data_IF_660416800321
#
_entry.id   IF_660416800321
#
_cell.length_a   1.000
_cell.length_b   1.000
_cell.length_c   1.000
_cell.angle_alpha   90.00
_cell.angle_beta   90.00
_cell.angle_gamma   90.00
#
_symmetry.space_group_name_H-M   'P 1'
#
loop_
_entity.id
_entity.type
_entity.pdbx_description
1 polymer ?
#
# COMPACT_ATOMS: atom_id res chain seq x y z
N UNK A 1 -1.70 12.20 4.00
CA UNK A 1 -3.46 11.88 4.02
C UNK A 1 -3.74 10.98 2.41
N UNK A 2 -3.60 12.13 1.32
CA UNK A 2 -3.93 11.23 0.18
C UNK A 2 -2.75 9.45 -0.29
N UNK A 3 -1.74 9.72 0.16
CA UNK A 3 -0.75 8.79 0.21
C UNK A 3 -1.38 7.54 1.38
N UNK A 4 -1.76 8.00 2.57
CA UNK A 4 -2.02 7.14 3.32
C UNK A 4 -3.12 6.19 3.32
N UNK A 5 -4.50 7.28 2.61
CA UNK A 5 -5.43 6.89 1.64
C UNK A 5 -4.65 5.43 1.30
N UNK A 6 -4.54 5.52 0.14
CA UNK A 6 -3.76 5.25 -1.11
C UNK A 6 -2.84 4.04 -0.81
N UNK A 7 -2.60 3.93 0.18
CA UNK A 7 -2.04 2.85 0.92
C UNK A 7 -3.43 1.79 1.80
N UNK A 8 -3.71 2.26 2.77
CA UNK A 8 -4.84 1.98 3.21
C UNK A 8 -5.91 0.98 1.99
N UNK A 9 -6.27 1.47 1.35
CA UNK A 9 -7.11 1.02 0.64
C UNK A 9 -6.69 -0.22 -0.96
N UNK A 10 -5.45 0.31 -1.14
CA UNK A 10 -4.74 -1.04 -1.59
C UNK A 10 -4.61 -2.15 -0.85
N UNK A 11 -4.47 -1.87 0.66
CA UNK A 11 -4.89 -3.20 1.60
C UNK A 11 -5.79 -3.55 1.74
N UNK A 12 -7.09 -2.65 1.62
CA UNK A 12 -8.47 -3.34 1.62
C UNK A 12 -8.24 -4.07 0.45
N UNK A 13 -7.95 -3.95 -0.48
CA UNK A 13 -8.42 -4.64 -2.19
C UNK A 13 -7.55 -5.72 -1.91
N UNK A 14 -6.17 -5.65 -1.24
CA UNK A 14 -5.43 -6.79 -1.43
C UNK A 14 -6.21 -8.28 -0.79
N UNK A 15 -6.43 -7.48 0.73
CA UNK A 15 -7.18 -8.30 1.38
C UNK A 15 -8.80 -8.92 0.78
N UNK A 16 -9.73 -7.73 0.32
CA UNK A 16 -10.65 -8.45 -0.08
C UNK A 16 -10.53 -9.70 -1.17
N UNK A 17 -9.73 -9.33 -2.33
CA UNK A 17 -9.41 -10.34 -3.06
C UNK A 17 -9.20 -11.30 -2.56
N UNK A 18 -8.19 -11.48 -0.99
CA UNK A 18 -8.00 -12.82 -0.53
C UNK A 18 -8.61 -13.53 0.12
N UNK A 19 -10.03 -13.17 0.34
CA UNK A 19 -11.20 -13.59 0.91
C UNK A 19 -12.00 -13.63 -0.31
N UNK A 20 -11.92 -13.19 -0.95
CA UNK A 20 -12.92 -13.74 -2.44
C UNK A 20 -12.07 -14.87 -2.72
N UNK A 21 -10.98 -15.10 -3.03
CA UNK A 21 -9.66 -16.36 -3.96
C UNK A 21 -10.22 -17.72 -2.90
N UNK A 22 -10.02 -17.16 -1.44
CA UNK A 22 -10.82 -18.44 -0.54
C UNK A 22 -12.14 -18.94 -0.68
N UNK A 23 -12.86 -17.82 -0.69
CA UNK A 23 -14.65 -18.04 -0.85
C UNK A 23 -14.57 -18.56 -1.95
N UNK A 24 -13.53 -19.03 -2.99
CA UNK A 24 -14.02 -19.49 -4.50
C UNK A 24 -14.02 -20.69 -4.06
N UNK A 25 -13.02 -21.62 -3.30
CA UNK A 25 -12.37 -22.69 -2.91
C UNK A 25 -13.08 -23.64 -2.60
N UNK A 26 -14.72 -22.87 -1.88
CA UNK A 26 -15.50 -23.80 -1.20
C UNK A 26 -16.97 -23.46 -2.25
N UNK A 27 -17.29 -22.77 -2.95
CA UNK A 27 -18.29 -22.18 -3.79
C UNK A 27 -17.82 -23.07 -5.22
N UNK A 28 -16.59 -23.41 -5.46
CA UNK A 28 -16.58 -24.08 -6.52
C UNK A 28 -16.89 -25.67 -7.16
N UNK A 29 -17.15 -26.37 -5.82
CA UNK A 29 -17.36 -27.58 -5.43
C UNK A 29 -18.62 -28.35 -6.10
N UNK A 30 -18.99 -28.17 -7.52
CA UNK A 30 -19.58 -29.58 -8.10
C UNK A 30 -21.06 -29.23 -7.92
N UNK A 31 -22.03 -28.09 -7.67
CA UNK A 31 -23.45 -28.57 -7.99
C UNK A 31 -24.13 -27.82 -8.94
N UNK A 32 -25.69 -27.89 -9.17
CA UNK A 32 -26.58 -27.59 -10.27
C UNK A 32 -26.08 -25.75 -10.49
N UNK A 33 -25.93 -25.04 -9.15
CA UNK A 33 -25.75 -23.69 -8.98
C UNK A 33 -23.94 -23.12 -9.66
N UNK A 34 -23.30 -23.91 -9.72
CA UNK A 34 -21.96 -23.71 -9.70
C UNK A 34 -21.93 -22.49 -10.38
N UNK A 35 -22.64 -22.94 -11.85
CA UNK A 35 -22.61 -21.40 -12.93
C UNK A 35 -22.81 -20.12 -12.25
N UNK A 36 -23.85 -19.86 -11.65
CA UNK A 36 -24.09 -18.84 -10.35
C UNK A 36 -23.28 -18.04 -9.77
N UNK A 37 -22.79 -18.63 -8.50
CA UNK A 37 -21.25 -19.14 -7.97
C UNK A 37 -19.98 -18.15 -8.88
N UNK A 38 -19.83 -19.28 -10.11
CA UNK A 38 -19.29 -18.28 -10.70
C UNK A 38 -18.89 -17.55 -11.52
N UNK A 39 -20.04 -16.90 -12.21
CA UNK A 39 -20.69 -15.46 -12.48
C UNK A 39 -20.44 -14.49 -11.16
N UNK A 40 -21.00 -14.93 -10.29
CA UNK A 40 -20.73 -14.18 -8.82
C UNK A 40 -19.47 -13.69 -8.37
N UNK A 41 -18.59 -14.60 -8.40
CA UNK A 41 -17.36 -14.37 -8.08
C UNK A 41 -16.77 -13.55 -8.92
N UNK A 42 -17.07 -13.89 -10.19
CA UNK A 42 -16.14 -12.89 -11.48
C UNK A 42 -16.63 -11.93 -11.68
N UNK A 43 -17.99 -11.73 -11.10
CA UNK A 43 -18.06 -9.68 -11.09
C UNK A 43 -17.35 -9.50 -9.82
N UNK A 44 -17.15 -9.61 -8.80
CA UNK A 44 -16.68 -9.23 -7.58
C UNK A 44 -15.07 -9.21 -7.79
N UNK A 45 -14.75 -10.01 -9.11
CA UNK A 45 -13.05 -10.28 -9.06
C UNK A 45 -12.87 -9.17 -10.33
N UNK A 46 -13.50 -8.96 -11.39
CA UNK A 46 -13.86 -7.84 -12.31
C UNK A 46 -14.09 -6.06 -11.59
N UNK A 47 -14.75 -6.19 -10.74
CA UNK A 47 -14.64 -4.95 -10.10
C UNK A 47 -13.41 -4.72 -10.00
N UNK A 48 -12.84 -5.27 -9.39
CA UNK A 48 -11.62 -5.10 -8.55
C UNK A 48 -10.14 -5.25 -8.74
N UNK A 49 -10.12 -6.16 -9.58
CA UNK A 49 -9.16 -6.93 -10.78
C UNK A 49 -8.78 -5.94 -11.77
N UNK A 50 -7.91 -5.03 -11.73
CA UNK A 50 -7.49 -4.01 -12.83
C UNK A 50 -7.70 -2.16 -12.26
N UNK A 51 -7.83 -2.23 -11.10
CA UNK A 51 -8.26 -0.98 -10.64
C UNK A 51 -7.02 -0.55 -10.52
N UNK A 52 -7.08 0.69 -11.81
CA UNK A 52 -5.34 1.39 -11.47
C UNK A 52 -5.14 2.01 -10.76
N UNK A 53 -3.76 2.41 -10.29
CA UNK A 53 -2.87 2.59 -9.23
C UNK A 53 -4.12 3.69 -8.58
N UNK A 54 -3.80 4.03 -7.48
CA UNK A 54 -4.89 6.05 -7.15
C UNK A 54 -4.10 6.81 -7.37
N UNK A 55 -4.44 7.47 -7.82
CA UNK A 55 -3.92 8.90 -7.98
C UNK A 55 -2.93 9.65 -7.17
N UNK A 56 -1.70 10.15 -7.64
CA UNK A 56 -1.50 10.30 -6.76
C UNK A 56 -1.39 11.80 -6.74
N UNK A 57 -1.67 12.07 -5.42
CA UNK A 57 -1.84 14.03 -5.38
C UNK A 57 -1.27 14.29 -3.64
N UNK A 58 -0.31 15.39 -4.41
CA UNK A 58 0.46 16.14 -3.31
C UNK A 58 -0.36 17.89 -3.26
N UNK A 59 -0.16 18.29 -2.17
CA UNK A 59 -0.88 19.71 -2.05
C UNK A 59 -0.23 20.10 -0.35
N UNK A 60 0.70 21.28 -0.62
CA UNK A 60 1.55 21.80 0.26
C UNK A 60 0.71 22.11 1.07
N UNK A 61 1.61 22.59 3.04
CA UNK A 61 1.05 23.16 3.78
C UNK A 61 0.09 24.28 3.61
N UNK A 62 0.66 25.48 2.88
CA UNK A 62 0.43 26.50 2.78
C UNK A 62 -1.00 26.54 1.97
N UNK A 63 -1.09 25.84 0.75
CA UNK A 63 -2.39 25.54 0.02
C UNK A 63 -3.18 25.04 1.18
N UNK A 64 -3.05 24.40 1.66
CA UNK A 64 -3.76 23.72 3.04
C UNK A 64 -4.63 24.59 4.15
N UNK A 65 -4.03 25.38 4.15
CA UNK A 65 -4.16 26.63 5.67
C UNK A 65 -4.97 27.42 4.26
N UNK A 66 -4.64 27.98 3.16
CA UNK A 66 -5.41 29.21 2.88
C UNK A 66 -6.99 28.50 2.72
N UNK A 67 -6.87 27.08 2.37
CA UNK A 67 -8.24 26.68 1.62
C UNK A 67 -8.89 26.00 2.42
N UNK A 68 -8.48 25.56 3.79
CA UNK A 68 -8.95 25.26 5.03
C UNK A 68 -9.80 24.34 5.22
N UNK A 69 -9.15 23.00 3.91
CA UNK A 69 -9.22 21.64 3.16
C UNK A 69 -10.02 20.90 4.52
N UNK A 70 -8.84 20.72 5.62
CA UNK A 70 -9.50 19.74 6.44
C UNK A 70 -10.83 20.17 7.58
N UNK A 71 -10.99 21.60 7.44
CA UNK A 71 -12.06 21.84 8.29
C UNK A 71 -13.21 22.19 6.79
N UNK A 72 -13.23 22.35 5.80
CA UNK A 72 -14.23 22.23 4.76
C UNK A 72 -14.56 20.82 4.44
N UNK A 73 -13.61 20.25 4.27
CA UNK A 73 -13.98 18.41 4.09
C UNK A 73 -14.25 17.41 5.45
N UNK A 74 -14.20 18.22 6.57
CA UNK A 74 -14.40 16.81 7.82
C UNK A 74 -15.32 15.84 7.79
N UNK A 75 -16.65 16.58 7.31
CA UNK A 75 -17.78 15.58 7.08
C UNK A 75 -17.47 14.35 6.00
N UNK A 76 -16.90 14.81 5.20
CA UNK A 76 -16.11 13.52 3.76
C UNK A 76 -14.81 12.87 4.40
N UNK A 77 -13.84 13.48 5.73
CA UNK A 77 -13.16 12.98 6.55
C UNK A 77 -14.12 11.37 7.73
N UNK A 78 -14.60 12.03 7.94
CA UNK A 78 -15.84 11.18 8.75
C UNK A 78 -16.46 10.06 8.21
N UNK A 79 -17.49 10.56 6.97
CA UNK A 79 -17.83 9.51 6.36
C UNK A 79 -16.56 8.03 5.29
N UNK A 80 -15.32 8.64 4.85
CA UNK A 80 -14.34 7.76 5.09
C UNK A 80 -13.68 6.82 6.09
N UNK A 81 -13.89 7.16 7.45
CA UNK A 81 -13.58 7.12 8.22
C UNK A 81 -14.23 5.76 8.70
N UNK A 82 -15.87 5.72 8.40
CA UNK A 82 -16.57 5.26 8.93
C UNK A 82 -16.76 3.99 7.85
N UNK A 83 -16.80 4.50 6.60
CA UNK A 83 -16.34 3.40 5.54
C UNK A 83 -15.51 2.25 5.34
N UNK A 84 -14.33 2.89 5.81
CA UNK A 84 -13.21 1.62 6.37
C UNK A 84 -13.41 1.19 7.49
N UNK A 85 -13.82 1.67 8.81
CA UNK A 85 -14.42 0.81 9.97
C UNK A 85 -15.81 -0.21 9.94
N UNK A 86 -16.71 0.30 8.71
CA UNK A 86 -17.96 -0.83 7.95
C UNK A 86 -16.94 -2.30 7.16
N UNK A 87 -16.24 -1.55 6.32
CA UNK A 87 -15.51 -2.17 5.63
C UNK A 87 -14.52 -2.96 6.02
N UNK A 88 -13.74 -3.02 7.51
CA UNK A 88 -13.17 -3.74 8.30
C UNK A 88 -14.06 -4.97 9.24
N UNK A 89 -15.41 -3.97 9.47
CA UNK A 89 -16.21 -5.10 10.30
C UNK A 89 -17.09 -6.20 9.37
N UNK A 90 -17.04 -5.79 8.04
CA UNK A 90 -17.84 -7.16 7.22
C UNK A 90 -16.60 -7.76 6.98
N UNK A 91 -15.25 -7.46 7.00
CA UNK A 91 -14.33 -8.50 6.14
C UNK A 91 -14.45 -9.68 7.39
N UNK A 92 -14.17 -8.99 8.41
CA UNK A 92 -14.24 -9.92 9.39
C UNK A 92 -15.50 -11.16 9.77
N UNK A 93 -16.81 -10.19 9.37
CA UNK A 93 -17.60 -11.44 8.91
C UNK A 93 -17.73 -12.31 8.06
N UNK A 94 -17.01 -11.89 6.79
CA UNK A 94 -16.76 -12.70 5.57
C UNK A 94 -16.09 -14.32 6.19
N UNK A 95 -14.90 -13.39 6.69
CA UNK A 95 -13.73 -14.07 7.33
C UNK A 95 -14.41 -15.69 8.08
N UNK A 96 -15.44 -14.98 9.52
CA UNK A 96 -16.00 -15.48 10.09
C UNK A 96 -16.75 -17.22 9.27
N UNK A 97 -17.78 -16.34 8.39
CA UNK A 97 -18.54 -17.48 7.53
C UNK A 97 -17.56 -18.49 6.75
N UNK A 98 -16.45 -18.03 6.42
CA UNK A 98 -15.38 -18.84 5.82
C UNK A 98 -14.79 -19.69 6.23
N UNK A 99 -14.22 -19.21 7.95
CA UNK A 99 -13.98 -20.52 9.06
C UNK A 99 -15.35 -21.58 9.20
N UNK A 100 -16.64 -20.76 9.18
CA UNK A 100 -17.63 -21.68 9.13
C UNK A 100 -17.72 -22.71 8.43
N UNK A 101 -17.54 -22.52 7.24
CA UNK A 101 -17.41 -23.21 6.13
C UNK A 101 -16.27 -24.30 6.21
N UNK A 102 -15.29 -24.05 6.76
CA UNK A 102 -13.99 -24.85 6.47
C UNK A 102 -14.20 -25.59 7.57
N UNK A 103 -14.94 -25.29 9.08
CA UNK A 103 -15.01 -26.01 10.39
C UNK A 103 -15.82 -27.46 9.91
N UNK A 104 -16.82 -27.17 8.89
CA UNK A 104 -18.22 -27.76 8.69
C UNK A 104 -17.41 -28.75 7.63
N UNK A 105 -16.65 -28.67 6.51
CA UNK A 105 -15.61 -29.47 5.82
C UNK A 105 -15.18 -30.53 6.82
N UNK A 106 -14.51 -29.76 7.42
CA UNK A 106 -13.64 -30.79 8.69
C UNK A 106 -14.31 -31.93 9.30
N UNK A 107 -14.93 -31.44 9.88
CA UNK A 107 -16.24 -32.56 10.09
C UNK A 107 -17.27 -33.34 9.64
N UNK A 108 -17.18 -33.11 8.30
CA UNK A 108 -17.61 -34.11 7.28
C UNK A 108 -16.33 -35.22 6.90
N UNK A 109 -15.16 -34.78 6.98
CA UNK A 109 -14.42 -35.63 6.59
C UNK A 109 -14.17 -36.79 7.67
N UNK A 110 -14.72 -36.29 8.88
CA UNK A 110 -14.13 -37.11 9.80
C UNK A 110 -15.73 -38.14 10.43
N UNK A 111 -16.62 -37.82 9.22
CA UNK A 111 -17.48 -39.27 9.07
C UNK A 111 -18.63 -38.60 9.85
N UNK A 112 -18.60 -37.27 10.59
CA UNK A 112 -20.04 -36.58 10.75
C UNK A 112 -20.95 -36.22 9.70
N UNK A 113 -21.99 -36.77 9.39
CA UNK A 113 -22.62 -37.14 8.02
C UNK A 113 -24.11 -35.94 8.47
N UNK A 114 -23.66 -34.62 8.56
CA UNK A 114 -24.13 -32.89 8.35
C UNK A 114 -25.29 -33.10 7.36
N UNK A 115 -26.48 -32.53 7.43
CA UNK A 115 -27.64 -31.93 6.23
C UNK A 115 -26.83 -31.62 5.30
N UNK A 116 -26.95 -31.88 3.99
CA UNK A 116 -26.69 -30.93 2.70
C UNK A 116 -27.44 -29.44 2.60
N UNK A 117 -28.62 -29.68 3.14
CA UNK A 117 -29.35 -28.23 3.17
C UNK A 117 -28.71 -26.98 4.24
N UNK A 118 -27.77 -27.50 5.23
CA UNK A 118 -26.91 -26.67 5.97
C UNK A 118 -25.70 -26.05 5.42
N UNK A 119 -24.70 -26.96 4.08
CA UNK A 119 -23.69 -26.21 3.76
C UNK A 119 -24.69 -25.62 2.72
N UNK A 120 -25.61 -25.80 1.68
CA UNK A 120 -26.10 -24.45 0.95
C UNK A 120 -26.77 -23.53 1.64
N UNK A 121 -26.89 -23.20 2.86
CA UNK A 121 -27.16 -21.58 3.56
C UNK A 121 -26.09 -20.83 4.00
N UNK A 122 -25.31 -22.00 4.31
CA UNK A 122 -23.66 -21.00 4.62
C UNK A 122 -22.99 -20.36 3.43
N UNK A 123 -23.08 -21.55 2.13
CA UNK A 123 -22.43 -20.92 0.90
C UNK A 123 -23.36 -19.34 0.47
N UNK A 124 -24.97 -19.57 0.58
CA UNK A 124 -25.40 -18.08 0.41
C UNK A 124 -25.18 -16.86 1.31
N UNK A 125 -25.15 -17.49 2.54
CA UNK A 125 -24.27 -16.15 3.49
C UNK A 125 -23.09 -16.14 3.22
N UNK A 126 -22.07 -16.57 2.95
CA UNK A 126 -21.14 -15.78 2.73
C UNK A 126 -20.74 -15.30 1.54
N UNK A 127 -21.82 -15.80 0.06
CA UNK A 127 -22.15 -14.51 -0.73
C UNK A 127 -22.54 -13.56 -0.52
N UNK A 128 -23.33 -13.22 0.73
CA UNK A 128 -24.24 -11.84 1.27
C UNK A 128 -22.87 -11.11 1.75
N UNK A 129 -22.00 -12.09 2.08
CA UNK A 129 -20.71 -11.13 3.06
C UNK A 129 -19.72 -10.78 2.36
N UNK A 130 -19.87 -11.17 1.14
CA UNK A 130 -18.87 -11.37 0.04
C UNK A 130 -19.14 -10.09 -0.70
N UNK A 131 -20.77 -9.93 -1.04
CA UNK A 131 -21.21 -8.76 -1.89
C UNK A 131 -21.33 -7.40 -0.97
N UNK A 132 -21.90 -7.65 0.42
CA UNK A 132 -21.82 -6.72 1.47
C UNK A 132 -20.58 -6.00 1.65
N UNK A 133 -18.86 -6.64 1.75
CA UNK A 133 -18.08 -6.37 1.41
C UNK A 133 -17.48 -5.45 0.18
N UNK A 134 -18.05 -5.98 -0.58
CA UNK A 134 -17.53 -5.55 -1.90
C UNK A 134 -18.16 -4.16 -2.36
N UNK A 135 -19.20 -3.69 -1.63
CA UNK A 135 -20.12 -2.64 -2.12
C UNK A 135 -19.50 -2.06 -0.59
N UNK A 136 -19.31 -2.02 0.38
CA UNK A 136 -18.19 -1.08 1.08
C UNK A 136 -17.09 -0.81 0.61
N UNK A 137 -16.40 -1.41 0.18
CA UNK A 137 -14.93 -1.36 -0.54
C UNK A 137 -15.38 -0.06 -1.65
N UNK A 138 -16.30 -0.06 -2.45
CA UNK A 138 -16.90 0.63 -3.41
C UNK A 138 -17.66 2.07 -3.01
N UNK A 139 -18.24 2.39 -1.58
CA UNK A 139 -18.37 3.09 -1.59
C UNK A 139 -17.18 3.91 -0.66
N UNK A 140 -16.08 3.30 -0.28
CA UNK A 140 -15.05 4.49 0.40
C UNK A 140 -14.16 5.08 -1.12
N UNK A 141 -13.73 4.05 -2.04
CA UNK A 141 -13.72 4.34 -3.07
C UNK A 141 -14.27 5.63 -3.95
N UNK A 142 -15.66 5.62 -3.87
CA UNK A 142 -16.41 6.53 -4.43
C UNK A 142 -16.11 8.13 -3.55
N UNK A 143 -16.54 8.03 -2.34
CA UNK A 143 -16.35 8.77 -1.26
C UNK A 143 -14.94 9.54 -1.47
N UNK A 144 -13.64 8.46 -1.67
CA UNK A 144 -12.54 9.12 -1.76
C UNK A 144 -12.48 9.94 -3.09
N UNK A 145 -12.65 9.31 -3.95
CA UNK A 145 -12.85 9.92 -5.73
C UNK A 145 -13.52 11.63 -5.15
N UNK A 146 -14.66 11.44 -4.48
CA UNK A 146 -15.82 13.07 -4.52
C UNK A 146 -14.54 14.13 -3.72
N UNK A 147 -13.86 13.66 -2.54
CA UNK A 147 -12.99 14.34 -1.98
C UNK A 147 -12.08 14.86 -3.07
N UNK A 148 -11.14 13.83 -3.47
CA UNK A 148 -10.24 13.92 -4.47
C UNK A 148 -10.41 15.05 -5.19
N UNK A 149 -11.70 15.00 -6.02
CA UNK A 149 -12.46 15.94 -7.21
C UNK A 149 -12.42 17.14 -5.92
N UNK A 150 -13.60 17.31 -5.22
CA UNK A 150 -13.84 18.22 -4.69
C UNK A 150 -12.27 19.06 -4.02
N UNK A 151 -10.92 18.56 -3.25
CA UNK A 151 -9.98 19.32 -3.31
C UNK A 151 -9.19 19.77 -3.73
N UNK A 152 -9.56 19.25 -5.54
CA UNK A 152 -8.64 19.57 -6.63
C UNK A 152 -9.17 20.85 -6.73
N UNK A 153 -10.33 21.17 -7.24
CA UNK A 153 -11.48 22.24 -7.35
C UNK A 153 -11.12 23.36 -6.36
N UNK A 154 -11.26 23.00 -5.06
CA UNK A 154 -10.97 24.17 -4.10
C UNK A 154 -9.12 24.41 -4.10
N UNK A 155 -8.31 23.60 -4.80
CA UNK A 155 -7.16 24.13 -5.09
C UNK A 155 -6.90 25.14 -6.23
N UNK A 156 -7.71 24.57 -7.29
CA UNK A 156 -8.08 25.97 -8.24
C UNK A 156 -8.28 26.99 -8.11
N UNK A 157 -9.42 27.01 -7.31
CA UNK A 157 -10.26 28.06 -7.44
C UNK A 157 -9.77 29.19 -6.50
N UNK A 158 -8.49 28.68 -5.52
CA UNK A 158 -7.61 29.33 -4.42
C UNK A 158 -6.48 29.65 -5.65
N UNK A 159 -6.28 29.61 -6.62
CA UNK A 159 -4.95 30.12 -7.38
C UNK A 159 -3.84 29.39 -7.12
N UNK A 160 -3.56 27.75 -7.00
CA UNK A 160 -2.70 27.11 -6.37
C UNK A 160 -1.85 26.58 -7.79
N UNK A 161 -0.56 27.22 -7.68
CA UNK A 161 0.77 26.78 -8.41
C UNK A 161 0.13 24.94 -9.31
N UNK A 162 -0.23 24.99 -9.71
CA UNK A 162 -0.27 23.61 -10.67
C UNK A 162 1.01 22.75 -11.33
N UNK A 163 1.53 21.65 -10.53
CA UNK A 163 2.95 20.81 -11.47
C UNK A 163 2.69 19.54 -11.87
N UNK A 164 1.24 19.36 -11.78
CA UNK A 164 0.31 18.12 -12.35
C UNK A 164 1.45 17.46 -13.26
N UNK A 165 1.73 17.97 -14.80
CA UNK A 165 2.10 17.86 -16.01
C UNK A 165 3.59 17.42 -15.73
N UNK A 166 4.42 18.43 -14.82
CA UNK A 166 5.60 17.79 -14.65
C UNK A 166 5.99 16.73 -13.75
N UNK A 167 4.89 16.38 -12.98
CA UNK A 167 5.05 15.19 -11.90
C UNK A 167 4.90 14.42 -12.25
N UNK A 168 4.04 14.29 -13.04
CA UNK A 168 3.23 12.87 -14.14
C UNK A 168 4.25 12.71 -14.81
N UNK A 169 5.03 13.74 -15.67
CA UNK A 169 6.14 13.34 -16.47
C UNK A 169 7.24 12.30 -15.84
N UNK A 170 7.40 13.21 -14.31
CA UNK A 170 8.74 12.36 -13.35
C UNK A 170 8.27 10.95 -12.98
N UNK A 171 6.95 10.91 -12.67
CA UNK A 171 6.35 9.73 -12.34
C UNK A 171 6.45 8.74 -13.55
N UNK A 172 6.21 8.56 -14.41
CA UNK A 172 6.21 7.94 -15.68
C UNK A 172 7.54 7.42 -16.11
N UNK A 173 8.77 8.30 -15.76
CA UNK A 173 9.97 8.20 -15.99
C UNK A 173 10.18 6.85 -14.45
N UNK A 174 10.16 7.25 -13.52
CA UNK A 174 10.00 6.36 -11.68
C UNK A 174 9.54 5.43 -12.58
N UNK A 175 8.11 4.67 -12.54
CA UNK A 175 7.30 3.69 -13.48
C UNK A 175 8.44 2.58 -13.94
N UNK A 176 8.41 3.37 -15.06
CA UNK A 176 9.55 2.98 -16.61
C UNK A 176 11.06 2.25 -15.69
N UNK A 177 11.55 2.98 -14.84
CA UNK A 177 12.88 2.70 -14.35
C UNK A 177 12.63 1.31 -13.32
N UNK A 178 11.59 1.44 -12.34
CA UNK A 178 11.15 0.55 -11.41
C UNK A 178 10.62 -0.59 -12.52
N UNK A 179 10.48 -0.67 -13.50
CA UNK A 179 9.82 -1.81 -14.07
C UNK A 179 11.45 -2.47 -14.66
N UNK A 180 12.20 -1.71 -15.24
CA UNK A 180 13.85 -2.32 -15.54
C UNK A 180 14.48 -2.68 -14.23
N UNK A 181 14.26 -2.69 -13.10
CA UNK A 181 14.58 -3.04 -12.02
C UNK A 181 14.58 -4.27 -11.74
N UNK A 182 13.28 -4.48 -11.90
CA UNK A 182 12.12 -5.98 -11.39
C UNK A 182 12.31 -6.65 -12.44
N UNK A 183 12.92 -6.25 -13.81
CA UNK A 183 12.72 -7.58 -14.85
C UNK A 183 14.72 -8.09 -14.77
N UNK A 184 15.34 -7.14 -13.68
CA UNK A 184 16.65 -7.75 -13.68
C UNK A 184 16.92 -8.97 -12.63
N UNK A 185 17.07 -9.77 -13.18
CA UNK A 185 17.40 -11.40 -11.99
C UNK A 185 18.28 -10.88 -11.41
N UNK A 186 18.70 -10.93 -10.31
CA UNK A 186 19.88 -11.18 -9.17
C UNK A 186 21.13 -11.61 -9.61
N UNK A 187 22.21 -10.84 -10.32
CA UNK A 187 23.28 -10.94 -10.85
C UNK A 187 23.82 -11.23 -9.45
N UNK A 188 24.07 -12.83 -9.43
CA UNK A 188 25.26 -13.35 -8.36
C UNK A 188 26.86 -12.74 -8.87
N UNK A 189 27.32 -11.84 -7.40
CA UNK A 189 28.31 -11.28 -7.61
C UNK A 189 29.99 -11.89 -8.33
N UNK A 190 30.20 -11.35 -9.10
CA UNK A 190 31.54 -11.93 -9.50
C UNK A 190 32.59 -11.79 -8.31
N UNK A 191 32.94 -12.70 -7.71
CA UNK A 191 34.08 -12.20 -6.60
C UNK A 191 35.79 -12.01 -7.58
N UNK A 192 35.97 -11.26 -7.79
CA UNK A 192 37.21 -10.63 -8.23
C UNK A 192 37.99 -11.66 -7.59
N UNK A 193 39.17 -12.30 -7.84
CA UNK A 193 39.88 -13.45 -7.00
C UNK A 193 41.59 -11.93 -6.69
N UNK A 194 41.62 -12.06 -4.87
CA UNK A 194 42.74 -11.93 -4.77
C UNK A 194 43.00 -12.72 -3.89
N UNK A 195 44.50 -13.40 -4.34
CA UNK A 195 45.16 -14.32 -3.50
C UNK A 195 46.05 -14.16 -2.87
N UNK A 196 45.82 -15.18 -1.42
CA UNK A 196 46.97 -15.12 -0.31
C UNK A 196 47.42 -15.76 0.32
N UNK A 197 48.42 -17.06 0.28
CA UNK A 197 48.56 -18.25 0.77
C UNK A 197 48.70 -19.07 1.61
N UNK A 198 48.77 -20.18 2.12
CA UNK A 198 48.31 -21.06 3.09
C UNK A 198 49.31 -21.43 4.04
N UNK A 199 48.38 -22.23 5.37
CA UNK A 199 49.35 -22.66 6.13
C UNK A 199 49.38 -22.64 7.25
N UNK A 200 48.74 -22.56 8.85
CA UNK A 200 48.90 -24.32 9.12
C UNK A 200 48.06 -24.53 10.29
N UNK A 201 47.66 -25.94 10.57
CA UNK A 201 46.55 -26.16 11.23
C UNK A 201 46.78 -26.02 12.55
N UNK A 202 45.31 -25.99 13.23
CA UNK A 202 44.85 -26.80 14.77
C UNK A 202 45.63 -26.60 16.03
N UNK A 203 45.00 -27.18 17.03
CA UNK A 203 43.15 -27.32 17.57
C UNK A 203 42.96 -27.02 19.11
N UNK A 204 41.78 -27.71 18.93
CA UNK A 204 40.74 -27.63 20.17
C UNK A 204 41.27 -26.96 21.72
N UNK A 205 40.17 -26.69 22.65
CA UNK A 205 40.30 -26.61 24.11
C UNK A 205 39.14 -25.57 24.11
N UNK A 206 37.49 -26.09 23.90
CA UNK A 206 37.35 -26.40 25.40
C UNK A 206 36.49 -25.54 26.73
N UNK A 207 35.34 -24.77 26.80
CA UNK A 207 34.79 -25.14 27.80
C UNK A 207 35.26 -23.91 28.78
N UNK A 208 34.23 -23.01 29.63
CA UNK A 208 34.30 -22.16 30.57
C UNK A 208 32.88 -21.14 30.69
N UNK A 209 31.90 -22.01 31.55
CA UNK A 209 30.49 -21.27 31.78
C UNK A 209 31.50 -20.04 32.80
N UNK A 210 31.34 -18.52 33.33
CA UNK A 210 30.97 -18.38 34.50
C UNK A 210 29.91 -16.98 34.65
N UNK A 211 28.93 -16.91 35.21
CA UNK A 211 28.31 -15.50 35.52
C UNK A 211 28.80 -14.55 36.33
N UNK A 212 28.20 -13.95 36.18
CA UNK A 212 27.76 -12.79 37.25
C UNK A 212 28.58 -11.87 37.84
N UNK A 213 28.25 -10.27 38.41
CA UNK A 213 28.44 -9.89 39.41
C UNK A 213 29.17 -8.39 39.20
N UNK A 214 29.30 -7.34 39.33
CA UNK A 214 28.69 -6.16 39.70
C UNK A 214 29.03 -5.13 40.45
N UNK A 215 28.68 -4.33 40.53
CA UNK A 215 29.15 -2.81 41.09
C UNK A 215 29.23 -1.79 39.90
N UNK A 216 28.07 -0.85 40.29
CA UNK A 216 27.89 0.21 41.31
C UNK A 216 28.98 1.25 40.79
N UNK A 217 27.74 2.21 40.09
CA UNK A 217 27.85 3.48 41.21
C UNK A 217 28.86 4.64 41.05
N UNK A 218 28.98 5.45 40.78
CA UNK A 218 28.97 7.06 41.03
C UNK A 218 28.91 8.26 40.05
N UNK A 219 28.07 9.41 40.97
CA UNK A 219 28.09 10.55 40.19
C UNK A 219 28.94 11.56 39.71
N UNK A 220 28.98 12.83 39.50
CA UNK A 220 29.63 13.47 39.86
C UNK A 220 30.32 14.37 38.01
N UNK A 221 29.52 15.63 37.52
CA UNK A 221 29.16 16.57 38.62
C UNK A 221 29.48 17.53 37.30
N UNK A 222 28.63 18.78 37.66
CA UNK A 222 29.00 20.26 37.09
C UNK A 222 28.98 20.75 35.84
N UNK A 223 28.25 21.43 35.57
CA UNK A 223 28.71 22.49 34.51
C UNK A 223 29.28 23.70 34.64
N UNK A 224 29.62 24.53 33.67
CA UNK A 224 29.77 25.75 33.29
C UNK A 224 29.52 26.13 32.07
N UNK A 225 28.55 27.29 31.56
CA UNK A 225 29.36 28.60 30.52
C UNK A 225 30.15 29.27 30.25
N UNK A 226 30.78 29.68 29.21
CA UNK A 226 30.43 30.86 28.55
C UNK A 226 31.36 30.77 27.79
N UNK A 227 30.57 31.65 26.91
CA UNK A 227 30.53 32.93 26.08
C UNK A 227 31.44 33.40 25.29
N UNK A 228 31.57 34.42 24.39
CA UNK A 228 31.88 35.47 23.34
C UNK A 228 33.73 35.06 23.37
N UNK A 229 33.90 35.57 22.02
CA UNK A 229 33.84 37.20 21.12
C UNK A 229 34.30 36.86 19.84
N UNK A 230 33.92 37.92 18.58
CA UNK A 230 34.62 38.25 17.33
C UNK A 230 36.01 39.08 17.35
N UNK A 231 36.41 38.92 16.28
CA UNK A 231 37.15 39.98 15.49
C UNK A 231 37.17 39.90 14.23
N UNK A 232 37.23 40.82 13.50
CA UNK A 232 37.38 41.09 11.99
C UNK A 232 38.55 40.89 11.38
N UNK A 233 39.06 41.10 10.02
CA UNK A 233 40.27 41.72 9.13
C UNK A 233 40.84 40.90 8.40
N UNK A 234 40.33 41.57 7.01
CA UNK A 234 41.32 41.91 5.84
C UNK A 234 41.40 40.80 4.73
N UNK A 235 40.79 41.46 3.30
CA UNK A 235 41.37 40.95 2.32
C UNK A 235 42.64 42.11 1.93
N UNK A 236 43.53 41.69 0.56
CA UNK A 236 43.05 41.32 -0.44
C UNK A 236 44.09 39.95 -1.37
N UNK A 237 43.82 39.41 -2.89
CA UNK A 237 44.69 39.26 -4.24
C UNK A 237 45.14 38.63 -4.55
N UNK A 238 44.68 37.55 -5.02
CA UNK A 238 45.40 37.36 -6.47
C UNK A 238 45.40 35.78 -7.15
N UNK A 239 44.88 36.67 -8.76
CA UNK A 239 44.56 35.64 -9.76
C UNK A 239 45.28 34.16 -9.69
N UNK A 240 44.62 32.86 -9.88
CA UNK A 240 45.01 32.24 -11.32
C UNK A 240 44.32 31.14 -12.07
N UNK A 241 44.08 30.64 -12.82
CA UNK A 241 43.83 30.22 -13.84
C UNK A 241 43.93 28.91 -14.03
N UNK A 242 42.07 28.32 -14.51
CA UNK A 242 41.99 27.32 -15.94
C UNK A 242 42.69 25.89 -14.54
N UNK A 243 41.17 25.34 -14.50
CA UNK A 243 41.72 23.59 -14.44
C UNK A 243 39.64 22.83 -14.36
N UNK A 244 39.57 22.73 -15.48
CA UNK A 244 37.80 22.23 -15.79
C UNK A 244 37.86 20.45 -14.95
N UNK A 245 38.16 20.56 -13.76
CA UNK A 245 37.51 19.44 -12.87
C UNK A 245 36.22 19.26 -12.89
N UNK A 246 35.45 18.51 -13.53
CA UNK A 246 34.41 17.68 -12.78
C UNK A 246 34.79 17.55 -11.88
N UNK A 247 33.90 18.01 -10.49
CA UNK A 247 33.86 17.69 -9.32
C UNK A 247 32.87 16.78 -9.24
N UNK A 248 33.03 15.12 -9.26
CA UNK A 248 32.38 14.40 -8.58
C UNK A 248 32.90 14.01 -7.28
N UNK A 249 31.54 14.75 -6.84
CA UNK A 249 31.37 14.85 -5.00
C UNK A 249 31.74 13.10 -4.44
N UNK A 250 32.08 13.18 -3.47
CA UNK A 250 32.73 11.96 -2.59
C UNK A 250 31.14 11.32 -2.73
N UNK A 251 31.36 9.75 -2.64
CA UNK A 251 29.67 9.12 -2.58
C UNK A 251 30.09 9.24 -0.87
N UNK A 252 29.26 10.25 0.05
CA UNK A 252 29.29 10.07 1.77
C UNK A 252 27.86 9.27 1.54
N UNK A 253 28.01 8.39 2.63
CA UNK A 253 26.94 7.61 2.66
C UNK A 253 26.13 8.95 3.57
N UNK A 254 24.85 9.05 3.06
CA UNK A 254 23.95 9.85 4.02
C UNK A 254 23.84 9.97 5.37
N UNK A 255 24.46 10.67 6.17
CA UNK A 255 24.19 10.60 7.70
C UNK A 255 23.18 11.05 8.91
N UNK A 256 22.40 11.91 7.51
CA UNK A 256 21.25 12.43 8.25
C UNK A 256 19.84 12.61 6.85
N UNK A 257 18.85 12.73 7.30
CA UNK A 257 17.70 12.84 6.47
C UNK A 257 17.84 14.02 5.60
N UNK A 258 18.14 15.50 5.62
CA UNK A 258 18.36 16.05 5.00
C UNK A 258 19.39 15.98 4.02
N UNK A 259 20.39 15.43 4.17
CA UNK A 259 21.48 15.46 3.28
C UNK A 259 21.12 14.19 2.30
N UNK A 260 20.59 13.34 2.52
CA UNK A 260 19.69 12.00 1.84
C UNK A 260 18.27 13.23 0.40
N UNK A 261 18.30 13.53 0.94
CA UNK A 261 16.90 14.82 0.49
C UNK A 261 17.50 15.27 -0.54
N UNK A 262 18.90 15.70 -0.59
CA UNK A 262 19.84 16.59 -1.44
C UNK A 262 20.04 15.88 -2.55
N UNK A 263 21.31 14.29 -1.83
CA UNK A 263 21.45 13.84 -2.74
C UNK A 263 20.83 13.32 -3.27
N UNK A 264 18.99 12.89 -3.35
CA UNK A 264 18.04 12.79 -3.91
C UNK A 264 17.74 13.68 -5.38
N UNK A 265 17.48 14.54 -4.62
CA UNK A 265 16.81 16.22 -5.67
C UNK A 265 18.47 15.95 -6.81
N UNK A 266 19.69 15.90 -6.65
CA UNK A 266 20.53 15.70 -7.48
C UNK A 266 20.52 14.30 -8.37
N UNK A 267 20.48 13.43 -7.86
CA UNK A 267 19.82 12.03 -8.85
C UNK A 267 18.48 12.78 -9.33
N UNK A 268 17.58 13.11 -9.11
CA UNK A 268 16.48 13.57 -10.00
C UNK A 268 16.70 14.50 -10.67
N UNK A 269 17.36 15.57 -10.51
CA UNK A 269 18.46 16.53 -11.49
C UNK A 269 18.75 16.05 -13.06
N UNK A 270 19.33 15.07 -12.54
CA UNK A 270 20.84 14.28 -13.05
C UNK A 270 20.17 13.58 -14.04
N UNK A 271 18.70 13.23 -14.18
CA UNK A 271 17.99 12.19 -14.61
C UNK A 271 18.22 10.91 -14.30
N UNK A 272 18.72 10.40 -13.42
CA UNK A 272 19.00 9.31 -12.51
C UNK A 272 17.93 8.00 -12.15
N UNK A 273 16.66 8.00 -12.69
CA UNK A 273 16.09 7.25 -12.24
C UNK A 273 15.89 5.88 -11.82
N UNK A 274 16.84 4.92 -12.35
CA UNK A 274 17.58 3.80 -11.05
C UNK A 274 17.84 4.07 -10.11
N UNK A 275 18.86 4.76 -10.32
CA UNK A 275 20.14 5.09 -9.28
C UNK A 275 19.31 5.51 -8.36
N UNK A 276 18.30 7.19 -8.21
CA UNK A 276 17.34 7.67 -6.93
C UNK A 276 16.59 6.64 -6.26
N UNK A 277 16.09 5.73 -7.37
CA UNK A 277 14.89 4.65 -6.76
C UNK A 277 15.82 3.40 -5.57
N UNK A 278 16.61 2.83 -6.55
CA UNK A 278 18.26 2.23 -5.67
C UNK A 278 18.69 3.06 -4.45
N UNK A 279 19.33 4.25 -4.44
CA UNK A 279 19.00 4.95 -3.58
C UNK A 279 18.08 4.90 -2.27
N UNK A 280 16.52 5.38 -2.72
CA UNK A 280 15.77 5.16 -1.80
C UNK A 280 15.51 3.61 -0.94
N UNK A 281 16.00 2.92 -1.68
CA UNK A 281 16.03 1.18 -1.14
C UNK A 281 16.90 0.79 -0.20
N UNK A 282 17.77 1.78 -0.64
CA UNK A 282 19.29 1.20 0.18
C UNK A 282 19.03 2.06 1.47
N UNK A 283 18.46 3.45 1.71
CA UNK A 283 18.65 4.17 2.71
C UNK A 283 16.84 4.33 3.26
N UNK A 284 16.18 3.23 3.18
CA UNK A 284 14.82 3.28 3.19
C UNK A 284 14.52 3.73 5.23
N UNK A 285 15.42 3.47 5.92
CA UNK A 285 15.61 3.87 7.39
C UNK A 285 15.73 5.07 7.63
N UNK A 286 15.95 6.19 6.47
CA UNK A 286 15.64 7.96 6.73
C UNK A 286 14.79 7.93 6.05
N UNK A 287 13.41 7.46 5.52
CA UNK A 287 12.28 8.04 4.76
C UNK A 287 11.11 7.38 5.57
N UNK A 288 11.52 5.81 6.73
CA UNK A 288 10.25 5.53 7.40
C UNK A 288 10.71 5.44 8.80
N UNK A 289 10.25 5.97 9.48
CA UNK A 289 9.85 5.88 10.96
C UNK A 289 9.70 4.52 11.86
N UNK A 290 8.99 4.12 11.37
CA UNK A 290 7.99 3.11 11.67
C UNK A 290 7.81 1.99 10.66
N UNK A 291 7.86 0.79 11.60
CA UNK A 291 7.73 -0.91 10.27
C UNK A 291 6.55 -0.81 9.54
N UNK A 292 6.23 0.02 8.76
CA UNK A 292 5.16 0.40 7.63
C UNK A 292 5.46 -0.77 6.49
N UNK A 293 4.56 -1.54 6.39
CA UNK A 293 4.47 -2.87 4.97
C UNK A 293 5.06 -1.74 3.88
N UNK A 294 6.24 -2.49 3.43
CA UNK A 294 6.85 -1.52 1.94
C UNK A 294 5.71 -2.24 0.56
N UNK A 295 4.70 -1.32 -0.05
CA UNK A 295 4.54 -1.29 -0.79
C UNK A 295 4.59 -1.39 -2.29
N UNK A 296 4.30 -1.94 -3.17
CA UNK A 296 4.59 -1.58 -4.92
C UNK A 296 4.66 -0.05 -5.22
N UNK A 297 5.74 0.69 -6.13
CA UNK A 297 6.05 1.73 -5.81
C UNK A 297 6.00 2.82 -4.50
N UNK A 298 6.48 2.51 -3.07
CA UNK A 298 6.67 2.98 -2.47
C UNK A 298 8.29 4.41 -2.31
N UNK A 299 9.09 3.27 -3.15
CA UNK A 299 10.59 4.49 -3.37
C UNK A 299 10.12 5.41 -4.01
N UNK A 300 8.85 5.21 -5.57
CA UNK A 300 8.56 6.61 -6.08
C UNK A 300 7.50 7.36 -5.19
N UNK A 301 7.18 6.92 -4.71
CA UNK A 301 6.36 8.07 -3.45
C UNK A 301 6.60 8.56 -2.89
N UNK A 302 8.28 7.91 -2.25
CA UNK A 302 9.27 9.22 -1.78
C UNK A 302 9.81 9.95 -2.83
N UNK A 303 10.05 9.46 -3.75
CA UNK A 303 10.84 10.36 -4.80
C UNK A 303 9.95 12.07 -5.19
N UNK A 304 8.94 11.54 -5.27
CA UNK A 304 7.69 12.69 -5.74
C UNK A 304 7.26 13.30 -4.22
N UNK A 305 7.67 12.96 -3.10
CA UNK A 305 6.99 13.69 -1.97
C UNK A 305 8.21 14.42 -1.71
N UNK A 306 9.34 14.22 -1.47
CA UNK A 306 10.89 14.96 -1.64
C UNK A 306 10.68 16.44 -3.06
N UNK A 307 10.55 15.55 -4.34
CA UNK A 307 10.82 16.51 -4.81
C UNK A 307 9.25 17.91 -4.77
N UNK A 308 8.53 17.68 -4.59
CA UNK A 308 7.31 18.23 -4.04
C UNK A 308 7.86 19.06 -2.88
N UNK A 309 8.14 18.60 -2.38
CA UNK A 309 8.81 19.85 -0.72
C UNK A 309 9.71 20.45 -1.15
N UNK A 310 10.55 20.15 -1.88
CA UNK A 310 11.52 21.28 -2.51
C UNK A 310 11.33 22.35 -3.60
N UNK A 311 9.99 21.57 -4.06
CA UNK A 311 8.85 22.66 -5.35
C UNK A 311 8.51 23.87 -4.10
N UNK A 312 7.57 23.39 -3.03
CA UNK A 312 6.61 24.03 -1.90
C UNK A 312 7.50 25.26 -1.56
N UNK A 313 8.53 24.62 -0.99
CA UNK A 313 9.69 25.51 -0.74
C UNK A 313 9.84 26.53 -1.35
N UNK A 314 10.01 26.39 -2.28
CA UNK A 314 10.63 27.83 -3.29
C UNK A 314 9.46 28.64 -3.93
N UNK A 315 8.11 28.18 -4.06
CA UNK A 315 6.64 28.57 -4.17
C UNK A 315 5.76 27.66 -3.69
N UNK A 316 5.78 28.34 -2.28
CA UNK A 316 4.72 27.90 -1.63
C UNK A 316 2.80 28.17 -2.72
N UNK A 317 2.15 27.22 -1.80
CA UNK A 317 0.51 27.00 -2.17
C UNK A 317 0.48 26.59 -3.91
N UNK A 318 1.04 25.07 -4.07
CA UNK A 318 1.18 24.31 -5.07
C UNK A 318 0.51 23.10 -4.74
N UNK A 319 -0.08 22.81 -6.00
CA UNK A 319 -0.41 21.26 -5.91
C UNK A 319 0.20 20.59 -7.32
N UNK A 320 0.05 19.29 -7.08
CA UNK A 320 0.23 18.05 -7.99
C UNK A 320 -0.44 16.88 -8.09
N UNK A 321 -1.00 16.48 -9.23
CA UNK A 321 -2.07 15.51 -9.03
C UNK A 321 -1.25 14.71 -10.35
N UNK A 322 -1.28 13.14 -10.11
CA UNK A 322 -0.78 12.57 -11.28
C UNK A 322 -2.23 11.41 -11.54
N UNK A 323 -2.45 11.67 -12.58
CA UNK A 323 -3.86 11.05 -13.14
C UNK A 323 -4.98 12.07 -13.49
N UNK A 324 -5.91 11.31 -13.59
CA UNK A 324 -7.07 11.86 -14.33
C UNK A 324 -8.29 11.93 -13.73
N UNK A 325 -9.27 12.95 -13.98
CA UNK A 325 -10.65 13.01 -13.14
C UNK A 325 -11.53 11.46 -14.01
N UNK A 326 -11.39 11.63 -15.29
CA UNK A 326 -12.02 10.63 -16.11
C UNK A 326 -11.52 9.14 -15.66
N UNK A 327 -10.32 8.78 -15.18
CA UNK A 327 -9.74 7.67 -14.59
C UNK A 327 -10.65 7.57 -13.56
N UNK A 328 -10.39 8.10 -12.76
CA UNK A 328 -11.25 8.07 -11.35
C UNK A 328 -12.73 7.93 -11.39
N UNK A 329 -13.67 8.64 -12.41
CA UNK A 329 -14.65 8.34 -12.62
C UNK A 329 -15.08 6.72 -13.46
N UNK A 330 -13.94 6.65 -14.27
CA UNK A 330 -14.13 4.87 -14.61
C UNK A 330 -14.29 4.04 -13.99
N UNK A 331 -13.27 4.22 -12.75
CA UNK A 331 -13.17 3.08 -11.84
C UNK A 331 -14.28 3.09 -11.09
N UNK A 332 -15.30 4.47 -10.57
CA UNK A 332 -15.86 4.04 -9.93
C UNK A 332 -17.27 3.99 -10.46
N UNK A 333 -17.31 4.26 -11.80
CA UNK A 333 -18.57 3.32 -12.66
C UNK A 333 -18.00 1.62 -12.80
N UNK A 334 -16.86 1.24 -12.84
CA UNK A 334 -16.65 -0.24 -13.11
C UNK A 334 -17.17 -0.77 -11.50
N UNK A 335 -16.40 -0.17 -10.73
CA UNK A 335 -16.86 -0.68 -9.20
C UNK A 335 -18.33 -0.58 -8.89
N UNK A 336 -19.72 0.36 -9.36
CA UNK A 336 -20.93 0.62 -9.59
C UNK A 336 -21.63 -0.93 -10.69
N UNK A 337 -20.97 -1.40 -11.80
CA UNK A 337 -21.09 -1.96 -12.90
C UNK A 337 -21.33 -3.56 -11.77
N UNK A 338 -20.12 -3.08 -11.40
CA UNK A 338 -19.55 -4.84 -10.87
C UNK A 338 -20.11 -5.16 -9.61
N UNK A 339 -20.87 -4.07 -8.72
CA UNK A 339 -22.15 -3.96 -7.55
C UNK A 339 -23.43 -4.69 -7.91
N UNK A 340 -23.74 -3.81 -9.09
CA UNK A 340 -24.88 -4.48 -9.92
C UNK A 340 -24.90 -5.77 -10.20
N UNK A 341 -24.17 -6.20 -11.24
CA UNK A 341 -24.34 -7.49 -11.62
C UNK A 341 -23.94 -8.66 -10.40
N UNK A 342 -22.67 -8.68 -9.29
CA UNK A 342 -22.96 -9.45 -8.36
C UNK A 342 -24.07 -9.39 -7.63
N UNK A 343 -24.99 -8.20 -7.07
CA UNK A 343 -25.96 -8.14 -6.64
C UNK A 343 -27.14 -8.99 -7.60
N UNK A 344 -26.91 -9.11 -8.50
CA UNK A 344 -27.87 -9.85 -9.59
C UNK A 344 -27.74 -11.42 -9.51
N UNK A 345 -26.59 -11.64 -9.74
CA UNK A 345 -26.16 -12.96 -9.57
C UNK A 345 -26.81 -13.49 -8.02
N UNK A 346 -26.26 -12.92 -6.64
CA UNK A 346 -26.71 -13.38 -5.62
C UNK A 346 -28.50 -13.36 -5.48
N UNK A 347 -29.26 -12.48 -5.75
CA UNK A 347 -30.58 -12.59 -6.17
C UNK A 347 -30.78 -14.10 -6.75
N UNK A 348 -30.06 -14.47 -7.95
CA UNK A 348 -30.11 -15.66 -8.14
C UNK A 348 -29.76 -16.76 -7.76
N UNK A 349 -29.20 -16.68 -6.39
CA UNK A 349 -28.48 -17.68 -5.94
C UNK A 349 -29.47 -17.91 -4.82
N UNK A 350 -29.95 -16.70 -4.09
CA UNK A 350 -31.11 -16.82 -3.52
C UNK A 350 -32.12 -17.19 -3.55
N UNK A 351 -32.70 -17.28 -4.92
CA UNK A 351 -33.79 -17.58 -5.64
C UNK A 351 -34.06 -19.12 -5.68
N UNK A 352 -32.92 -19.89 -5.82
CA UNK A 352 -32.92 -21.18 -6.06
C UNK A 352 -33.59 -22.06 -5.22
N UNK A 353 -34.42 -22.74 -5.26
CA UNK A 353 -35.48 -23.65 -4.68
C UNK A 353 -34.90 -24.66 -3.85
N UNK A 354 -34.74 -24.13 -2.41
CA UNK A 354 -34.11 -25.22 -1.37
C UNK A 354 -34.87 -26.52 -1.63
N UNK A 355 -34.48 -27.93 -1.56
CA UNK A 355 -35.14 -29.30 -1.73
C UNK A 355 -36.52 -28.97 -0.35
N UNK A 356 -37.40 -28.89 -0.23
CA UNK A 356 -38.24 -28.75 1.13
C UNK A 356 -37.90 -30.41 1.72
N UNK A 357 -37.96 -30.52 2.99
CA UNK A 357 -37.99 -31.62 3.98
C UNK A 357 -39.02 -32.91 3.53
N UNK A 358 -39.98 -32.03 2.75
CA UNK A 358 -41.37 -33.01 2.03
C UNK A 358 -41.09 -34.10 1.12
N UNK A 359 -39.90 -33.77 0.15
CA UNK A 359 -39.59 -34.42 -0.82
C UNK A 359 -38.31 -35.45 -0.43
N UNK A 360 -37.49 -35.08 0.71
CA UNK A 360 -36.26 -36.16 1.26
C UNK A 360 -37.65 -37.17 2.20
N UNK A 361 -38.67 -36.84 2.66
CA UNK A 361 -39.56 -38.11 3.47
C UNK A 361 -40.06 -38.42 2.16
N UNK A 362 -40.55 -38.24 1.13
CA UNK A 362 -41.22 -39.15 0.29
C UNK A 362 -39.96 -39.86 -0.82
N UNK A 363 -38.70 -39.97 -0.94
CA UNK A 363 -37.87 -40.20 -1.68
C UNK A 363 -37.53 -41.46 -0.76
N UNK A 364 -37.25 -41.74 1.09
CA UNK A 364 -37.15 -42.68 1.90
C UNK A 364 -38.23 -43.29 1.79
N UNK A 365 -39.33 -42.91 1.63
CA UNK A 365 -40.65 -44.02 1.63
C UNK A 365 -40.80 -44.55 0.78
N UNK A 366 -40.14 -44.23 -0.52
CA UNK A 366 -40.13 -44.85 -1.80
C UNK A 366 -39.29 -46.03 -1.75
N UNK A 367 -37.87 -45.97 -1.35
CA UNK A 367 -37.04 -47.30 -1.03
C UNK A 367 -37.44 -48.73 0.12
N UNK A 368 -38.34 -47.84 0.46
CA UNK A 368 -39.27 -49.31 1.60
C UNK A 368 -40.20 -49.97 1.02
N UNK A 369 -40.26 -50.10 -0.21
CA UNK A 369 -41.53 -50.64 -0.67
C UNK A 369 -41.20 -52.03 -1.50
#
# INVERSE_FOLDING_TARGET
MCTLFNTVFSESVAKFMEVVSEGSQYLSEGGEMLHIYTAFLQNLEQGVGGLAPLAYVYMDAALLSVTQLTQRFRSTFIALHEHLDTYLDKRESANVCLDGIKSTLKLQNLGDSLPELCADEQHIDLCRCLYKLHFQLSLLYDTYTKLLVAMIHAARTAQASDHSVELSTLQGKLIAAADQLDLTPPTTPTQSSQSLPPERELPEGEEGECESVGGEESEGGSACESSISRTEGGSPVSSSSLGSQSLELPVTQPTSQPEAELQLLQLVADQRWVGALQFVRQHRALWHHEATPTYPHDDITVILNTYCAYLADKKPGMIAVCGTEAELGETSFRLTEANMAALSALRSIEQTPKPTRDSLDSVIRKTEC
#
